data_IF_655136441977
#
_entry.id   IF_655136441977
#
_cell.length_a   1.000
_cell.length_b   1.000
_cell.length_c   1.000
_cell.angle_alpha   90.00
_cell.angle_beta   90.00
_cell.angle_gamma   90.00
#
_symmetry.space_group_name_H-M   'P 1'
#
loop_
_entity.id
_entity.type
_entity.pdbx_description
1 polymer ?
#
# COMPACT_ATOMS: atom_id res chain seq x y z
N UNK A 1 0.13 -16.22 -6.79
CA UNK A 1 1.28 -16.45 -7.43
C UNK A 1 1.46 -16.14 -8.53
N UNK A 2 0.91 -15.00 -9.37
CA UNK A 2 0.59 -14.35 -10.15
C UNK A 2 1.27 -13.04 -11.04
N UNK A 3 1.37 -12.22 -10.07
CA UNK A 3 2.08 -10.87 -10.08
C UNK A 3 3.66 -10.93 -9.76
N UNK A 4 4.24 -9.89 -10.85
CA UNK A 4 5.66 -10.27 -10.42
C UNK A 4 6.51 -9.10 -9.43
N UNK A 5 5.78 -9.90 -8.17
CA UNK A 5 6.44 -8.69 -7.19
C UNK A 5 8.13 -9.07 -7.30
N UNK A 6 8.95 -7.80 -6.71
CA UNK A 6 10.21 -7.93 -7.04
C UNK A 6 10.39 -7.94 -5.69
N UNK A 7 12.13 -8.92 -5.23
CA UNK A 7 12.36 -8.51 -4.18
C UNK A 7 14.14 -8.03 -4.75
N UNK A 8 13.80 -6.86 -4.22
CA UNK A 8 14.91 -5.84 -4.94
C UNK A 8 16.49 -5.93 -4.41
N UNK A 9 16.36 -5.81 -2.73
CA UNK A 9 17.74 -6.56 -2.77
C UNK A 9 17.92 -7.66 -1.60
N UNK A 10 19.46 -8.43 -1.50
CA UNK A 10 19.35 -9.34 -0.76
C UNK A 10 19.16 -9.62 0.46
N UNK A 11 18.52 -8.31 0.89
CA UNK A 11 18.39 -8.19 2.96
C UNK A 11 16.57 -7.74 3.12
N UNK A 12 16.06 -7.44 1.84
CA UNK A 12 14.49 -7.08 1.38
C UNK A 12 13.76 -8.73 2.66
N UNK A 13 12.97 -8.21 3.39
CA UNK A 13 11.87 -9.26 4.19
C UNK A 13 11.24 -9.83 3.09
N UNK A 14 11.19 -9.44 1.92
CA UNK A 14 10.01 -9.99 1.62
C UNK A 14 10.10 -9.39 -0.48
N UNK A 15 8.97 -9.87 -0.83
CA UNK A 15 8.85 -9.56 -2.57
C UNK A 15 8.13 -8.25 -2.19
N UNK A 16 8.21 -7.34 -2.76
CA UNK A 16 6.99 -5.94 -2.96
C UNK A 16 6.43 -5.20 -4.25
N UNK A 17 5.42 -5.49 -4.54
CA UNK A 17 4.61 -4.72 -5.25
C UNK A 17 5.50 -2.70 -5.34
N UNK A 18 6.15 -2.41 -6.16
CA UNK A 18 6.86 -0.83 -5.83
C UNK A 18 6.41 0.24 -6.52
N UNK A 19 5.64 0.29 -7.12
CA UNK A 19 4.87 1.63 -7.68
C UNK A 19 3.47 1.30 -7.91
N UNK A 20 2.65 0.70 -6.90
CA UNK A 20 1.19 0.49 -6.94
C UNK A 20 0.43 2.00 -7.18
N UNK A 21 -0.43 1.92 -7.24
CA UNK A 21 -1.43 2.62 -7.31
C UNK A 21 -2.37 2.43 -6.24
N UNK A 22 -2.67 3.12 -4.86
CA UNK A 22 -3.42 2.41 -3.69
C UNK A 22 -4.87 3.45 -3.80
N UNK A 23 -5.58 3.13 -4.27
CA UNK A 23 -6.82 4.08 -4.00
C UNK A 23 -7.96 4.03 -2.77
N UNK A 24 -8.30 5.07 -1.94
CA UNK A 24 -8.81 5.21 -0.54
C UNK A 24 -9.82 6.34 -0.70
N UNK A 25 -10.76 6.21 -0.33
CA UNK A 25 -12.27 6.87 -0.05
C UNK A 25 -12.19 7.46 1.36
N UNK A 26 -12.45 8.92 2.05
CA UNK A 26 -12.49 9.18 2.91
C UNK A 26 -14.07 9.02 3.53
N UNK A 27 -14.42 8.01 4.79
CA UNK A 27 -14.97 7.24 4.88
C UNK A 27 -16.60 7.95 4.91
N UNK A 28 -16.07 9.74 5.09
CA UNK A 28 -17.33 10.52 5.79
C UNK A 28 -17.86 11.14 4.68
N UNK A 29 -16.90 11.91 3.83
CA UNK A 29 -16.57 12.57 3.05
C UNK A 29 -16.89 12.26 1.51
N UNK A 30 -16.37 10.44 1.17
CA UNK A 30 -16.34 10.19 0.00
C UNK A 30 -15.40 11.20 -0.80
N UNK A 31 -14.52 11.81 -0.88
CA UNK A 31 -13.17 12.58 -0.87
C UNK A 31 -12.16 11.31 -1.26
N UNK A 32 -11.59 11.24 -2.19
CA UNK A 32 -11.04 10.66 -3.40
C UNK A 32 -9.35 10.67 -2.82
N UNK A 33 -8.78 9.41 -2.45
CA UNK A 33 -7.20 9.58 -3.07
C UNK A 33 -6.62 8.46 -3.36
N UNK A 34 -5.08 8.96 -4.33
CA UNK A 34 -4.74 7.87 -5.16
C UNK A 34 -3.54 8.28 -5.10
N UNK A 35 -2.48 7.65 -4.00
CA UNK A 35 -1.41 7.64 -3.67
C UNK A 35 -0.57 6.47 -3.96
N UNK A 36 0.84 6.47 -4.29
CA UNK A 36 2.13 5.41 -4.81
C UNK A 36 2.66 5.39 -3.40
N UNK A 37 2.20 3.93 -3.13
CA UNK A 37 2.78 3.61 -1.61
C UNK A 37 3.34 1.64 -1.89
N UNK A 38 4.41 1.63 -1.49
CA UNK A 38 5.15 0.33 -1.49
C UNK A 38 4.69 -0.77 -1.04
N UNK A 39 4.09 -1.75 -1.53
CA UNK A 39 3.18 -2.93 -0.73
C UNK A 39 4.10 -4.08 -0.58
N UNK A 40 4.62 -4.91 0.61
CA UNK A 40 5.07 -6.04 1.10
C UNK A 40 4.27 -7.19 0.75
N UNK A 41 4.40 -8.35 0.10
CA UNK A 41 3.58 -9.13 0.01
C UNK A 41 3.71 -10.36 1.32
N UNK A 42 2.82 -10.84 1.66
CA UNK A 42 2.78 -11.82 2.62
C UNK A 42 2.40 -13.35 2.54
N UNK A 43 1.18 -13.14 1.87
CA UNK A 43 0.93 -14.15 0.86
C UNK A 43 -0.39 -14.06 -0.28
N UNK A 44 -0.78 -15.35 -0.58
CA UNK A 44 -1.47 -14.66 -1.91
C UNK A 44 -2.75 -13.62 -1.56
N UNK A 45 -3.13 -13.37 -0.61
CA UNK A 45 -4.02 -12.47 -0.69
C UNK A 45 -3.87 -11.48 0.34
N UNK A 46 -2.34 -11.42 0.70
CA UNK A 46 -2.38 -10.29 1.98
C UNK A 46 -0.92 -9.63 1.84
N UNK A 47 -0.98 -8.21 1.80
CA UNK A 47 0.20 -7.30 1.43
C UNK A 47 0.16 -6.25 2.97
N UNK A 48 1.77 -5.91 3.23
CA UNK A 48 1.99 -4.89 4.06
C UNK A 48 1.80 -3.40 3.40
N UNK A 49 0.84 -3.30 4.20
CA UNK A 49 0.58 -1.39 3.84
C UNK A 49 1.72 -0.24 4.46
N UNK A 50 2.26 0.32 3.83
CA UNK A 50 3.16 1.00 4.60
C UNK A 50 2.62 2.66 4.45
N UNK A 51 2.25 3.77 5.12
CA UNK A 51 2.10 4.53 4.21
C UNK A 51 2.72 5.69 5.60
N UNK A 52 3.15 6.94 5.27
CA UNK A 52 2.79 7.83 6.21
C UNK A 52 1.47 8.56 6.55
N UNK A 53 1.28 8.76 8.10
CA UNK A 53 0.26 9.60 9.27
C UNK A 53 -0.19 11.02 8.31
N UNK A 54 0.65 11.34 7.57
CA UNK A 54 0.71 12.76 7.11
C UNK A 54 0.30 13.21 5.50
N UNK A 55 -0.22 11.65 4.80
CA UNK A 55 -0.30 11.77 3.28
C UNK A 55 -1.97 10.95 3.46
N UNK A 56 -2.51 11.09 1.84
CA UNK A 56 -3.66 11.33 1.95
C UNK A 56 -4.52 9.63 1.99
N UNK A 57 -3.97 9.07 2.06
CA UNK A 57 -4.31 7.49 2.89
C UNK A 57 -4.05 7.05 4.09
N UNK A 58 -3.03 7.43 4.31
CA UNK A 58 -3.11 8.19 6.14
C UNK A 58 -4.00 8.95 6.93
N UNK A 59 -4.23 9.99 6.27
CA UNK A 59 -5.22 10.60 6.46
C UNK A 59 -6.72 9.89 6.75
N UNK A 60 -7.25 9.14 5.86
CA UNK A 60 -8.23 8.75 5.49
C UNK A 60 -8.41 7.46 6.60
N UNK A 61 -7.03 6.61 6.84
CA UNK A 61 -6.99 5.43 8.08
C UNK A 61 -7.05 5.85 8.82
N UNK A 62 -6.56 7.09 9.46
CA UNK A 62 -6.76 7.74 10.81
C UNK A 62 -8.30 7.44 11.46
N UNK A 63 -9.12 7.99 10.40
CA UNK A 63 -10.32 8.07 10.86
C UNK A 63 -11.47 6.48 10.36
N UNK A 64 -10.75 5.69 9.84
CA UNK A 64 -11.68 4.66 8.82
C UNK A 64 -11.60 3.50 10.12
#
# INVERSE_FOLDING_TARGET
DRLPALTTWSEDGGPFLTLPLVYTEHPDTGVSNLGMYRQQVHDATRLGMHWQIGKGGGFHYAIA
#
